data_IF_624430955082
#
_entry.id   IF_624430955082
#
_cell.length_a   1.000
_cell.length_b   1.000
_cell.length_c   1.000
_cell.angle_alpha   90.00
_cell.angle_beta   90.00
_cell.angle_gamma   90.00
#
_symmetry.space_group_name_H-M   'P 1'
#
loop_
_entity.id
_entity.type
_entity.pdbx_description
1 polymer ?
#
# COMPACT_ATOMS: atom_id res chain seq x y z
N UNK A 1 -85.73 -15.57 32.43
CA UNK A 1 -84.63 -15.63 31.82
C UNK A 1 -84.64 -14.96 30.29
N UNK A 2 -83.17 -14.78 29.82
CA UNK A 2 -83.04 -13.70 29.17
C UNK A 2 -81.76 -12.91 29.13
N UNK A 3 -80.70 -13.07 29.26
CA UNK A 3 -79.45 -11.78 29.48
C UNK A 3 -79.15 -11.62 27.79
N UNK A 4 -78.97 -10.25 27.52
CA UNK A 4 -78.18 -9.81 26.81
C UNK A 4 -77.26 -8.80 26.86
N UNK A 5 -76.08 -8.86 25.86
CA UNK A 5 -74.84 -8.07 26.50
C UNK A 5 -74.87 -6.28 26.18
N UNK A 6 -74.23 -5.57 27.21
CA UNK A 6 -73.54 -4.40 26.78
C UNK A 6 -72.31 -4.06 25.99
N UNK A 7 -72.11 -3.72 24.67
CA UNK A 7 -70.57 -4.03 23.71
C UNK A 7 -70.66 -2.88 24.39
N UNK A 8 -68.98 -2.72 25.00
CA UNK A 8 -68.02 -1.72 25.51
C UNK A 8 -67.68 -1.05 24.22
N UNK A 9 -67.71 0.03 23.52
CA UNK A 9 -66.87 0.43 22.27
C UNK A 9 -65.99 0.87 23.11
N UNK A 10 -64.64 0.31 22.02
CA UNK A 10 -63.09 0.92 22.29
C UNK A 10 -63.09 1.92 21.42
N UNK A 11 -62.98 3.01 22.56
CA UNK A 11 -62.16 4.36 21.62
C UNK A 11 -61.06 4.39 21.46
N UNK A 12 -60.48 4.26 20.26
CA UNK A 12 -58.76 4.07 19.68
C UNK A 12 -58.73 5.91 20.06
N UNK A 13 -57.72 6.00 20.63
CA UNK A 13 -57.30 7.86 20.61
C UNK A 13 -56.41 7.76 19.17
N UNK A 14 -56.89 7.91 18.45
CA UNK A 14 -55.63 8.39 17.12
C UNK A 14 -54.73 9.84 17.90
N UNK A 15 -53.77 9.13 18.21
CA UNK A 15 -52.62 10.32 18.66
C UNK A 15 -51.79 10.41 17.23
N UNK A 16 -51.84 11.31 16.75
CA UNK A 16 -51.17 11.98 15.31
C UNK A 16 -49.68 11.88 15.89
N UNK A 17 -48.92 10.78 15.84
CA UNK A 17 -47.61 11.11 16.10
C UNK A 17 -46.94 12.32 15.05
N UNK A 18 -46.54 13.01 15.24
CA UNK A 18 -46.42 13.80 14.03
C UNK A 18 -44.61 13.62 14.06
N UNK A 19 -44.07 12.59 13.39
CA UNK A 19 -42.67 12.56 13.21
C UNK A 19 -42.52 13.75 12.27
N UNK A 20 -42.46 15.18 12.44
CA UNK A 20 -41.63 16.35 11.87
C UNK A 20 -40.20 15.37 12.41
N UNK A 21 -39.56 14.60 12.44
CA UNK A 21 -38.28 14.71 12.40
C UNK A 21 -37.92 15.75 11.48
N UNK A 22 -37.18 16.71 11.98
CA UNK A 22 -36.87 17.52 10.26
C UNK A 22 -36.29 16.65 9.44
N UNK A 23 -36.05 17.41 8.40
CA UNK A 23 -35.52 16.56 7.52
C UNK A 23 -33.99 17.11 7.52
N UNK A 24 -33.82 16.18 8.18
CA UNK A 24 -31.96 15.80 8.35
C UNK A 24 -31.72 15.28 6.85
N UNK A 25 -30.94 16.76 5.69
CA UNK A 25 -30.66 16.40 4.58
C UNK A 25 -29.82 14.97 4.47
N UNK A 26 -29.87 13.82 3.77
CA UNK A 26 -29.21 12.63 3.92
C UNK A 26 -27.67 13.37 4.10
N UNK A 27 -27.53 12.87 4.60
CA UNK A 27 -25.60 12.61 4.97
C UNK A 27 -24.66 11.89 3.66
N UNK A 28 -25.27 11.18 2.85
CA UNK A 28 -25.50 10.62 1.65
C UNK A 28 -26.27 11.60 0.35
N UNK A 29 -25.73 12.53 -0.28
CA UNK A 29 -26.19 12.89 -1.72
C UNK A 29 -25.80 12.55 -2.63
N UNK A 30 -26.57 12.19 -4.10
CA UNK A 30 -26.07 11.99 -5.27
C UNK A 30 -27.24 11.89 -6.40
N UNK A 31 -27.28 11.32 -6.80
CA UNK A 31 -28.31 11.11 -8.12
C UNK A 31 -29.61 11.16 -7.76
N UNK A 32 -31.04 11.49 -8.17
CA UNK A 32 -32.56 11.67 -8.05
C UNK A 32 -32.96 10.52 -8.11
N UNK A 33 -32.48 9.17 -8.34
CA UNK A 33 -33.36 8.02 -8.23
C UNK A 33 -32.85 6.61 -8.13
N UNK A 34 -31.52 7.50 -6.67
CA UNK A 34 -30.77 6.65 -6.00
C UNK A 34 -32.02 6.32 -4.78
N UNK A 35 -32.00 4.77 -4.19
CA UNK A 35 -33.04 4.47 -3.05
C UNK A 35 -31.91 5.18 -1.82
N UNK A 36 -32.61 5.94 -0.78
CA UNK A 36 -32.04 6.33 -0.08
C UNK A 36 -33.32 5.95 0.90
N UNK A 37 -32.52 5.05 2.60
CA UNK A 37 -33.03 5.07 3.29
C UNK A 37 -32.39 5.44 4.50
N UNK A 38 -33.47 5.80 5.08
CA UNK A 38 -32.88 6.01 7.01
C UNK A 38 -33.17 5.39 8.00
N UNK A 39 -32.56 5.14 8.89
CA UNK A 39 -32.62 4.63 10.30
C UNK A 39 -32.26 5.35 11.89
N UNK A 40 -32.38 6.25 11.88
CA UNK A 40 -31.77 7.18 13.24
C UNK A 40 -30.53 7.92 12.53
N UNK A 41 -29.46 7.49 12.78
CA UNK A 41 -28.08 8.51 12.27
C UNK A 41 -27.56 7.32 11.43
N UNK A 42 -28.34 6.38 11.12
CA UNK A 42 -27.82 5.27 9.82
C UNK A 42 -28.53 5.76 8.56
N UNK A 43 -27.59 6.14 7.32
CA UNK A 43 -27.99 6.57 5.88
C UNK A 43 -27.39 5.46 5.11
N UNK A 44 -28.40 4.81 4.47
CA UNK A 44 -28.30 3.97 3.14
C UNK A 44 -28.54 4.50 1.89
N UNK A 45 -27.33 4.31 1.34
CA UNK A 45 -28.22 4.88 -0.37
C UNK A 45 -27.10 3.71 -1.71
N UNK A 46 -28.31 3.57 -2.36
CA UNK A 46 -28.17 2.51 -3.20
C UNK A 46 -28.85 3.16 -4.17
N UNK A 47 -27.66 2.43 -5.66
CA UNK A 47 -27.54 3.01 -6.47
C UNK A 47 -27.61 1.92 -7.92
N UNK A 48 -28.26 1.41 -8.42
CA UNK A 48 -28.65 0.07 -9.19
C UNK A 48 -28.69 0.56 -10.88
N UNK A 49 -28.39 2.12 -11.28
CA UNK A 49 -28.08 2.16 -13.14
C UNK A 49 -27.46 3.04 -13.17
N UNK A 50 -27.58 3.59 -14.71
CA UNK A 50 -26.59 4.90 -15.31
C UNK A 50 -26.66 5.95 -15.08
N UNK A 51 -25.60 6.98 -14.13
CA UNK A 51 -26.01 7.85 -13.98
C UNK A 51 -24.21 8.93 -14.67
N UNK A 52 -23.97 9.33 -15.47
CA UNK A 52 -23.06 10.27 -16.03
C UNK A 52 -23.16 11.49 -15.51
N UNK A 53 -22.46 12.09 -15.45
CA UNK A 53 -21.80 13.41 -14.46
C UNK A 53 -22.51 13.50 -13.13
N UNK A 54 -21.98 12.70 -12.37
CA UNK A 54 -23.20 12.80 -11.02
C UNK A 54 -21.82 12.46 -10.23
N UNK A 55 -21.85 13.26 -9.14
CA UNK A 55 -21.02 13.27 -8.26
C UNK A 55 -22.05 12.83 -6.65
N UNK A 56 -21.19 11.67 -6.11
CA UNK A 56 -21.63 11.11 -4.64
C UNK A 56 -21.36 11.74 -3.85
N UNK A 57 -21.77 12.34 -2.86
CA UNK A 57 -21.21 13.44 -1.64
C UNK A 57 -21.88 12.45 -0.32
N UNK A 58 -20.32 11.96 0.24
CA UNK A 58 -20.78 11.30 2.04
C UNK A 58 -20.36 12.97 2.95
N UNK A 59 -21.19 13.23 3.36
CA UNK A 59 -20.74 14.22 4.51
C UNK A 59 -21.50 13.96 5.94
N UNK A 60 -21.30 14.38 6.81
CA UNK A 60 -22.33 14.87 8.33
C UNK A 60 -21.88 14.68 9.41
N UNK A 61 -21.30 15.29 10.45
CA UNK A 61 -21.12 14.95 11.61
C UNK A 61 -21.92 13.90 12.78
N UNK A 62 -21.15 13.23 13.24
CA UNK A 62 -22.33 12.35 14.14
C UNK A 62 -22.91 11.76 13.54
N UNK A 63 -22.85 10.75 12.33
CA UNK A 63 -24.00 9.99 11.46
C UNK A 63 -22.66 8.67 10.65
N UNK A 64 -23.66 7.85 10.57
CA UNK A 64 -23.17 6.47 9.92
C UNK A 64 -23.38 6.39 8.81
N UNK A 65 -23.09 6.36 7.66
CA UNK A 65 -23.06 6.29 5.82
C UNK A 65 -22.66 4.69 5.31
N UNK A 66 -23.73 4.53 4.93
CA UNK A 66 -23.62 3.24 3.75
C UNK A 66 -24.00 3.26 2.14
N UNK A 67 -22.54 3.22 1.50
CA UNK A 67 -23.35 3.55 0.18
C UNK A 67 -22.85 2.05 -0.48
N UNK A 68 -23.92 1.52 -1.48
CA UNK A 68 -24.11 0.57 -1.78
C UNK A 68 -24.33 0.65 -3.78
N UNK A 69 -23.72 0.49 -4.49
CA UNK A 69 -23.45 0.72 -5.86
C UNK A 69 -23.43 -0.98 -6.47
N UNK A 70 -24.75 -1.30 -6.91
CA UNK A 70 -24.86 -2.45 -7.70
C UNK A 70 -24.61 -2.73 -9.20
N UNK A 71 -24.56 -4.23 -9.57
CA UNK A 71 -23.52 -4.53 -10.69
C UNK A 71 -23.84 -4.03 -12.00
N UNK A 72 -24.43 -3.36 -12.00
CA UNK A 72 -25.45 -2.02 -13.11
C UNK A 72 -25.22 -0.87 -12.66
N UNK A 73 -24.74 -0.61 -11.63
CA UNK A 73 -24.49 1.18 -11.22
C UNK A 73 -23.04 1.35 -12.09
N UNK A 74 -23.43 2.62 -12.61
CA UNK A 74 -22.36 3.23 -13.44
C UNK A 74 -22.87 5.03 -12.77
N UNK A 75 -21.52 5.37 -12.70
CA UNK A 75 -21.22 6.86 -12.35
C UNK A 75 -19.77 7.67 -13.17
N UNK A 76 -19.66 8.41 -13.41
CA UNK A 76 -18.74 9.05 -14.09
C UNK A 76 -19.07 10.91 -13.32
N UNK A 77 -18.20 11.51 -12.70
CA UNK A 77 -18.07 13.08 -12.00
C UNK A 77 -17.01 13.56 -13.34
N UNK A 78 -17.27 14.35 -14.11
CA UNK A 78 -16.01 14.30 -15.42
C UNK A 78 -14.60 13.71 -15.46
N UNK A 79 -14.24 13.70 -16.63
CA UNK A 79 -12.56 12.83 -16.64
C UNK A 79 -11.81 13.37 -15.69
N UNK A 80 -11.37 12.71 -14.51
CA UNK A 80 -10.83 12.47 -13.41
C UNK A 80 -11.39 13.40 -11.86
N UNK A 81 -12.49 14.04 -12.48
CA UNK A 81 -13.08 14.32 -11.10
C UNK A 81 -13.49 13.44 -10.40
N UNK A 82 -13.88 13.62 -9.04
CA UNK A 82 -14.37 12.90 -7.73
C UNK A 82 -15.32 12.20 -7.67
N UNK A 83 -15.62 10.79 -7.95
CA UNK A 83 -17.00 10.61 -8.57
C UNK A 83 -17.66 10.09 -7.36
N UNK A 84 -17.15 9.84 -6.09
CA UNK A 84 -17.44 9.57 -4.53
C UNK A 84 -16.71 10.57 -4.03
N UNK A 85 -17.17 11.44 -3.49
CA UNK A 85 -16.35 12.60 -2.43
C UNK A 85 -17.09 12.20 -1.09
N UNK A 86 -16.17 11.12 -0.22
CA UNK A 86 -16.21 11.49 1.40
C UNK A 86 -15.10 12.70 2.10
N UNK A 87 -15.86 13.50 2.93
CA UNK A 87 -15.43 14.31 3.64
C UNK A 87 -16.08 15.02 4.95
N UNK A 88 -14.85 15.45 5.96
CA UNK A 88 -15.53 16.20 6.72
C UNK A 88 -14.37 17.36 7.08
N UNK A 89 -14.84 18.31 7.38
CA UNK A 89 -14.31 19.64 8.39
C UNK A 89 -13.74 19.86 9.29
N UNK A 90 -13.65 20.70 10.36
CA UNK A 90 -13.01 21.09 11.76
C UNK A 90 -13.93 20.61 12.31
N UNK A 91 -13.49 19.84 13.18
CA UNK A 91 -14.63 19.40 14.32
C UNK A 91 -15.60 18.52 13.95
N UNK A 92 -15.78 18.04 12.99
CA UNK A 92 -16.50 17.27 11.97
C UNK A 92 -15.95 15.67 12.23
N UNK A 93 -16.43 14.81 12.85
CA UNK A 93 -16.37 13.44 13.00
C UNK A 93 -17.13 12.48 11.89
N UNK A 94 -17.20 12.06 10.57
CA UNK A 94 -17.82 11.32 9.85
C UNK A 94 -17.30 9.98 9.81
N UNK A 95 -18.33 9.04 10.22
CA UNK A 95 -18.46 7.74 9.88
C UNK A 95 -18.98 7.02 8.94
N UNK A 96 -18.14 6.13 7.98
CA UNK A 96 -18.86 5.19 7.02
C UNK A 96 -18.45 3.85 7.53
N UNK A 97 -19.54 3.38 7.55
CA UNK A 97 -19.53 2.06 8.02
C UNK A 97 -19.41 0.97 6.35
N UNK A 98 -19.79 1.22 5.30
CA UNK A 98 -19.68 0.44 4.56
C UNK A 98 -19.58 1.28 2.87
N UNK A 99 -18.89 1.00 2.25
CA UNK A 99 -18.77 1.45 0.59
C UNK A 99 -18.66 -0.23 -0.12
N UNK A 100 -19.48 -0.06 -0.92
CA UNK A 100 -19.58 -1.40 -1.40
C UNK A 100 -19.61 -0.53 -3.13
N UNK A 101 -18.47 -1.69 -3.68
CA UNK A 101 -19.14 -0.94 -5.63
C UNK A 101 -19.02 -2.45 -6.02
N UNK A 102 -19.71 -2.49 -6.65
CA UNK A 102 -20.10 -3.83 -7.99
C UNK A 102 -20.46 -2.81 -8.96
N UNK A 103 -20.24 -2.07 -9.25
CA UNK A 103 -20.06 -1.36 -10.74
C UNK A 103 -19.32 -0.80 -11.40
N UNK A 104 -19.58 0.14 -12.01
CA UNK A 104 -18.33 1.31 -12.62
C UNK A 104 -18.16 2.38 -11.76
N UNK A 105 -17.33 3.02 -11.19
CA UNK A 105 -17.12 4.27 -10.76
C UNK A 105 -15.97 5.07 -11.71
N UNK A 106 -16.59 5.45 -12.79
CA UNK A 106 -15.37 6.05 -13.92
C UNK A 106 -14.88 7.01 -13.33
N UNK A 107 -14.25 7.46 -12.18
CA UNK A 107 -13.82 8.60 -11.66
C UNK A 107 -13.33 8.36 -10.13
N UNK A 108 -12.67 9.30 -9.49
CA UNK A 108 -11.85 9.23 -8.33
C UNK A 108 -13.28 8.84 -7.38
N UNK A 109 -12.40 7.58 -6.24
CA UNK A 109 -13.22 7.92 -4.87
C UNK A 109 -12.61 8.20 -3.85
N UNK A 110 -12.30 9.76 -3.58
CA UNK A 110 -11.84 10.23 -2.70
C UNK A 110 -12.50 10.05 -1.03
N UNK A 111 -11.68 9.91 -0.53
CA UNK A 111 -12.06 10.39 1.10
C UNK A 111 -10.77 11.11 1.53
N UNK A 112 -11.21 12.37 2.28
CA UNK A 112 -10.74 13.49 2.68
C UNK A 112 -11.15 14.41 3.56
N UNK A 113 -10.18 15.41 3.92
CA UNK A 113 -10.45 16.67 4.33
C UNK A 113 -11.32 17.67 3.93
N UNK A 114 -12.03 18.73 3.81
CA UNK A 114 -12.59 19.80 3.82
C UNK A 114 -12.09 21.11 4.12
N UNK A 115 -11.13 21.70 3.32
CA UNK A 115 -10.65 22.99 3.80
C UNK A 115 -9.14 22.78 4.74
N UNK A 116 -8.81 23.32 5.70
CA UNK A 116 -8.30 23.04 6.60
C UNK A 116 -9.21 22.09 7.71
N UNK A 117 -8.32 21.62 8.17
CA UNK A 117 -9.21 20.59 9.39
C UNK A 117 -8.09 20.66 10.94
N UNK A 118 -9.47 20.95 11.72
CA UNK A 118 -8.80 21.25 13.03
C UNK A 118 -9.55 20.05 13.95
N UNK A 119 -9.05 18.77 14.71
CA UNK A 119 -9.95 18.07 15.69
C UNK A 119 -10.99 17.87 14.44
N UNK A 120 -10.60 17.10 13.13
CA UNK A 120 -11.71 16.75 12.50
C UNK A 120 -11.06 15.12 11.92
N UNK A 121 -12.50 14.36 12.11
CA UNK A 121 -12.08 12.55 11.56
C UNK A 121 -12.94 11.99 10.47
N UNK A 122 -12.51 11.27 9.56
CA UNK A 122 -13.11 10.07 9.16
C UNK A 122 -12.65 8.94 9.37
N UNK A 123 -13.66 7.95 10.43
CA UNK A 123 -13.71 6.87 10.39
C UNK A 123 -14.67 5.91 9.50
N UNK A 124 -13.74 4.99 8.32
CA UNK A 124 -14.29 4.25 7.42
C UNK A 124 -14.14 2.23 8.00
N UNK A 125 -15.16 1.73 8.17
CA UNK A 125 -15.16 0.25 8.67
C UNK A 125 -14.70 -0.49 7.54
N UNK A 126 -15.41 -0.50 6.05
CA UNK A 126 -15.11 -1.32 4.81
C UNK A 126 -15.29 -0.39 3.77
N UNK A 127 -14.67 -0.45 2.33
CA UNK A 127 -14.29 -0.66 1.39
C UNK A 127 -14.39 -1.63 0.65
N UNK A 128 -15.34 -2.34 -0.25
CA UNK A 128 -15.04 -3.22 -0.86
C UNK A 128 -15.23 -3.41 -2.36
N UNK A 129 -14.25 -2.89 -3.22
CA UNK A 129 -14.52 -2.70 -4.55
C UNK A 129 -14.34 -3.99 -5.13
N UNK A 130 -15.48 -4.90 -5.83
CA UNK A 130 -15.79 -6.12 -6.89
C UNK A 130 -15.87 -5.67 -8.07
N UNK A 131 -16.10 -3.62 -7.98
CA UNK A 131 -16.03 -3.85 -9.69
C UNK A 131 -15.27 -2.97 -10.51
N UNK A 132 -15.57 -1.92 -11.11
CA UNK A 132 -14.37 -0.90 -11.66
C UNK A 132 -14.29 0.01 -10.71
N UNK A 133 -13.33 0.81 -9.99
CA UNK A 133 -12.91 2.44 -9.71
C UNK A 133 -11.69 3.32 -10.77
N UNK A 134 -11.70 3.94 -10.88
CA UNK A 134 -10.81 4.56 -12.14
C UNK A 134 -9.68 4.70 -11.12
N UNK A 135 -9.59 5.68 -9.84
CA UNK A 135 -8.76 5.81 -9.30
C UNK A 135 -8.95 6.06 -7.60
N UNK A 136 -8.17 5.86 -6.67
CA UNK A 136 -8.38 6.13 -5.08
C UNK A 136 -7.88 7.19 -4.85
N UNK A 137 -8.25 7.76 -3.65
CA UNK A 137 -7.34 8.53 -3.07
C UNK A 137 -7.91 9.09 -1.61
N UNK A 138 -7.11 8.66 -0.68
CA UNK A 138 -7.36 8.38 0.98
C UNK A 138 -6.39 9.23 1.95
N UNK A 139 -6.71 10.31 2.12
CA UNK A 139 -5.59 11.20 2.64
C UNK A 139 -6.17 12.39 3.58
N UNK A 140 -5.37 13.19 4.44
CA UNK A 140 -5.83 14.26 4.68
C UNK A 140 -4.38 15.05 3.88
N UNK A 141 -4.67 16.30 3.25
CA UNK A 141 -4.29 17.43 2.64
C UNK A 141 -3.84 18.29 3.35
N UNK A 142 -2.58 19.13 3.00
CA UNK A 142 -2.07 19.93 3.86
C UNK A 142 -1.61 19.59 5.21
N UNK A 143 -0.56 20.37 5.78
CA UNK A 143 -0.35 20.51 7.13
C UNK A 143 -1.73 20.53 7.82
N UNK A 144 -2.36 19.59 8.32
CA UNK A 144 -3.65 19.78 8.65
C UNK A 144 -3.56 18.97 10.50
N UNK A 145 -4.21 19.28 11.00
CA UNK A 145 -4.30 17.50 12.44
C UNK A 145 -5.51 16.92 12.54
N UNK A 146 -5.95 16.76 11.11
CA UNK A 146 -7.53 15.77 10.53
C UNK A 146 -6.35 14.15 11.15
N UNK A 147 -7.37 13.37 10.74
CA UNK A 147 -7.15 12.17 11.29
C UNK A 147 -7.98 11.02 10.20
N UNK A 148 -7.82 9.94 9.63
CA UNK A 148 -8.61 9.15 9.18
C UNK A 148 -7.85 7.87 9.81
N UNK A 149 -8.87 6.98 9.75
CA UNK A 149 -8.77 5.34 10.19
C UNK A 149 -10.05 4.90 8.86
N UNK A 150 -9.39 3.38 8.70
CA UNK A 150 -9.84 2.42 7.88
C UNK A 150 -9.56 1.05 7.97
N UNK A 151 -11.03 0.81 8.46
CA UNK A 151 -10.30 -0.48 9.30
C UNK A 151 -10.03 -1.51 8.15
N UNK A 152 -10.98 -1.98 6.97
CA UNK A 152 -10.63 -2.91 5.69
C UNK A 152 -11.09 -1.92 4.75
N UNK A 153 -9.61 -2.06 3.41
CA UNK A 153 -10.33 -1.45 2.18
C UNK A 153 -9.42 -3.05 1.41
N UNK A 154 -10.88 -3.73 1.02
CA UNK A 154 -10.68 -4.59 -0.11
C UNK A 154 -10.98 -4.13 -1.55
N UNK A 155 -9.50 -4.80 -2.50
CA UNK A 155 -9.98 -4.60 -4.09
C UNK A 155 -10.13 -6.37 -4.38
N UNK A 156 -11.45 -6.79 -4.85
CA UNK A 156 -12.04 -7.84 -5.59
C UNK A 156 -12.03 -7.51 -7.52
N UNK A 157 -12.14 -6.29 -7.61
CA UNK A 157 -12.44 -5.87 -8.77
C UNK A 157 -11.35 -5.29 -9.76
N UNK A 158 -11.57 -4.22 -10.43
CA UNK A 158 -9.92 -3.13 -10.67
C UNK A 158 -10.13 -2.13 -10.53
N UNK A 159 -9.02 -1.47 -10.16
CA UNK A 159 -8.85 -0.16 -9.95
C UNK A 159 -7.21 0.12 -10.85
N UNK A 160 -7.95 0.72 -11.84
CA UNK A 160 -7.02 1.27 -13.33
C UNK A 160 -7.18 2.40 -13.58
N UNK A 161 -5.66 3.78 -13.14
CA UNK A 161 -5.99 4.92 -13.82
C UNK A 161 -4.85 5.24 -14.83
N UNK A 162 -5.07 5.64 -15.88
CA UNK A 162 -4.37 5.67 -16.99
C UNK A 162 -3.50 7.03 -17.45
N UNK A 163 -3.73 7.89 -15.95
CA UNK A 163 -3.00 9.08 -16.27
C UNK A 163 -2.01 9.54 -15.04
N UNK A 164 -3.13 8.90 -13.75
CA UNK A 164 -1.98 9.16 -12.55
C UNK A 164 -1.87 7.58 -11.57
N UNK A 165 -1.41 8.14 -10.01
CA UNK A 165 -1.62 6.66 -9.43
C UNK A 165 -2.55 5.89 -9.51
N UNK A 166 -2.74 4.56 -9.33
CA UNK A 166 -3.81 3.98 -9.15
C UNK A 166 -4.58 3.82 -7.80
N UNK A 167 -3.86 4.06 -6.25
CA UNK A 167 -3.92 4.45 -4.87
C UNK A 167 -2.83 5.64 -4.20
N UNK A 168 -3.92 6.31 -3.69
CA UNK A 168 -2.67 7.11 -2.73
C UNK A 168 -3.16 7.41 -1.16
N UNK A 169 -2.39 7.26 -0.69
CA UNK A 169 -2.71 7.41 0.85
C UNK A 169 -2.06 8.59 1.25
N UNK A 170 -2.44 9.69 1.83
CA UNK A 170 -1.72 10.60 2.64
C UNK A 170 -2.28 11.53 3.39
N UNK A 171 -1.07 11.92 4.29
CA UNK A 171 -1.50 12.45 5.64
C UNK A 171 -0.54 11.96 6.62
N UNK A 172 -0.97 12.89 7.72
CA UNK A 172 0.00 13.17 9.10
C UNK A 172 -0.85 12.05 10.11
N UNK A 173 -2.13 12.05 9.80
CA UNK A 173 -2.62 10.59 10.68
C UNK A 173 -3.48 9.68 10.16
N UNK A 174 -3.20 8.86 9.27
CA UNK A 174 -3.60 7.96 8.84
C UNK A 174 -3.22 6.48 9.07
N UNK A 175 -4.58 5.31 9.78
CA UNK A 175 -4.46 4.55 10.28
C UNK A 175 -5.39 3.86 9.29
N UNK A 176 -4.84 2.44 8.36
CA UNK A 176 -5.61 1.26 7.59
C UNK A 176 -5.19 0.39 8.56
N UNK A 177 -6.46 -0.57 9.07
CA UNK A 177 -6.18 -2.06 9.60
C UNK A 177 -5.54 -2.60 8.62
N UNK A 178 -6.46 -3.07 7.29
CA UNK A 178 -6.20 -4.05 6.46
C UNK A 178 -6.37 -3.39 5.37
N UNK A 179 -5.30 -3.62 4.40
CA UNK A 179 -5.13 -3.44 2.76
C UNK A 179 -5.60 -5.05 2.57
N UNK A 180 -5.93 -5.28 1.14
CA UNK A 180 -6.42 -6.57 0.67
C UNK A 180 -6.55 -6.28 -0.22
N UNK A 181 -5.72 -6.55 -1.26
CA UNK A 181 -5.48 -6.92 -2.89
C UNK A 181 -5.65 -8.03 -3.52
N UNK A 182 -7.38 -9.34 -4.04
CA UNK A 182 -7.02 -9.84 -4.58
C UNK A 182 -7.14 -10.04 -6.45
N UNK A 183 -7.59 -8.75 -6.77
CA UNK A 183 -7.16 -8.46 -8.23
C UNK A 183 -6.38 -7.84 -8.77
N UNK A 184 -6.66 -6.49 -9.23
CA UNK A 184 -5.91 -5.54 -10.01
C UNK A 184 -5.85 -4.03 -9.79
N UNK A 185 -4.61 -4.15 -9.49
CA UNK A 185 -4.49 -2.48 -8.94
C UNK A 185 -3.43 -1.99 -10.44
N UNK A 186 -3.64 -1.20 -11.04
CA UNK A 186 -2.40 -0.72 -12.23
C UNK A 186 -2.85 0.85 -12.59
N UNK A 187 -1.51 1.14 -12.74
CA UNK A 187 -1.32 2.65 -13.07
C UNK A 187 -0.44 2.35 -14.35
N UNK A 188 -1.36 2.81 -15.44
CA UNK A 188 -1.00 3.44 -16.92
C UNK A 188 0.10 4.58 -17.24
N UNK A 189 1.27 4.98 -16.76
CA UNK A 189 1.72 6.28 -16.69
C UNK A 189 3.05 5.52 -16.24
N UNK A 190 4.08 5.68 -17.37
CA UNK A 190 5.62 5.57 -16.43
C UNK A 190 6.34 6.20 -15.80
N UNK A 191 5.33 7.17 -15.00
CA UNK A 191 6.20 8.09 -13.95
C UNK A 191 5.37 7.53 -12.74
N UNK A 192 4.21 7.01 -12.56
CA UNK A 192 3.17 6.78 -11.44
C UNK A 192 3.34 5.41 -10.88
N UNK A 193 2.75 5.47 -9.78
CA UNK A 193 2.77 4.32 -9.20
C UNK A 193 1.47 3.18 -9.22
N UNK A 194 1.32 2.22 -8.62
CA UNK A 194 -0.12 1.53 -8.77
C UNK A 194 -0.64 1.76 -7.03
N UNK A 195 0.58 1.64 -6.92
CA UNK A 195 0.13 1.81 -4.95
C UNK A 195 1.12 2.85 -4.07
N UNK A 196 0.65 4.10 -3.80
CA UNK A 196 1.60 5.12 -2.93
C UNK A 196 0.88 4.98 -1.78
N UNK A 197 2.60 5.27 -1.23
CA UNK A 197 2.24 5.51 0.57
C UNK A 197 3.10 6.62 0.78
N UNK A 198 2.10 7.83 1.28
CA UNK A 198 2.77 9.38 1.14
C UNK A 198 3.00 10.04 -0.02
N UNK A 199 3.45 11.01 -0.13
CA UNK A 199 3.76 11.69 -0.80
C UNK A 199 5.15 12.59 -0.62
N UNK A 200 6.08 13.09 -1.54
CA UNK A 200 7.08 13.36 -0.99
C UNK A 200 7.03 14.67 -0.99
N UNK A 201 6.78 15.25 0.30
CA UNK A 201 6.66 16.83 0.40
C UNK A 201 7.05 17.10 1.65
N UNK A 202 6.93 18.43 2.30
CA UNK A 202 6.81 18.75 3.33
C UNK A 202 5.92 19.05 4.33
N UNK A 203 5.01 17.79 4.65
CA UNK A 203 3.82 17.57 5.19
C UNK A 203 3.84 16.80 6.15
N UNK A 204 4.78 15.84 6.47
CA UNK A 204 4.99 15.22 7.24
C UNK A 204 4.24 14.10 7.69
N UNK A 205 3.93 13.64 6.23
CA UNK A 205 3.21 12.38 6.31
C UNK A 205 3.38 11.37 7.60
N UNK A 206 2.09 10.67 8.01
CA UNK A 206 2.27 9.48 9.33
C UNK A 206 1.16 8.67 8.64
N UNK A 207 1.53 7.59 8.20
CA UNK A 207 0.81 6.57 7.97
C UNK A 207 1.41 5.00 8.72
N UNK A 208 0.05 4.92 8.79
CA UNK A 208 0.77 3.14 9.90
C UNK A 208 -0.61 2.10 8.95
N UNK A 209 -0.27 0.72 8.52
CA UNK A 209 -1.06 0.01 7.76
C UNK A 209 -0.48 -1.08 8.24
N UNK A 210 -1.84 -1.96 8.77
CA UNK A 210 -0.84 -3.33 10.18
C UNK A 210 -1.17 -4.18 9.13
N UNK A 211 -2.18 -4.53 8.46
CA UNK A 211 -1.48 -5.61 7.38
C UNK A 211 -1.70 -4.87 5.64
N UNK A 212 -0.98 -5.04 4.72
CA UNK A 212 -1.07 -4.95 3.31
C UNK A 212 -0.80 -6.61 3.50
N UNK A 213 -1.91 -6.49 1.96
CA UNK A 213 -1.99 -8.36 1.76
C UNK A 213 -2.12 -8.03 -0.02
N UNK A 214 -1.40 -8.06 -0.79
CA UNK A 214 -1.61 -8.66 -1.92
C UNK A 214 -1.48 -10.00 -2.18
N UNK A 215 -2.60 -10.35 -3.13
CA UNK A 215 -2.71 -11.74 -3.82
C UNK A 215 -3.23 -11.84 -5.37
N UNK A 216 -3.27 -10.44 -5.86
CA UNK A 216 -3.45 -10.30 -7.13
C UNK A 216 -2.03 -9.75 -7.42
N UNK A 217 -2.78 -9.07 -8.88
CA UNK A 217 -1.28 -7.67 -9.00
C UNK A 217 -1.76 -6.48 -8.79
N UNK A 218 -0.52 -5.80 -8.29
CA UNK A 218 -0.44 -4.34 -8.20
C UNK A 218 0.69 -4.37 -8.51
N UNK A 219 0.68 -3.10 -10.41
CA UNK A 219 1.51 -2.93 -11.11
C UNK A 219 1.50 -3.19 -12.52
N UNK A 220 1.97 -2.91 -13.24
CA UNK A 220 1.89 -3.03 -14.90
C UNK A 220 2.93 -2.65 -15.88
N UNK A 221 3.49 -2.88 -16.74
CA UNK A 221 4.10 -2.50 -17.81
C UNK A 221 4.54 -1.00 -17.86
N UNK A 222 3.30 0.04 -17.50
CA UNK A 222 3.59 0.94 -17.35
C UNK A 222 3.08 1.54 -16.51
N UNK A 223 3.23 1.04 -15.17
CA UNK A 223 3.59 1.12 -13.90
C UNK A 223 5.28 1.41 -13.24
N UNK A 224 5.41 3.10 -13.33
CA UNK A 224 7.03 3.14 -12.77
C UNK A 224 7.40 2.23 -11.74
N UNK A 225 6.10 2.05 -10.64
CA UNK A 225 6.54 1.64 -9.50
C UNK A 225 5.51 0.50 -9.31
N UNK A 226 5.13 -0.34 -8.63
CA UNK A 226 4.06 -1.42 -8.00
C UNK A 226 3.66 -0.29 -6.99
N UNK A 227 4.80 -0.62 -5.89
CA UNK A 227 4.20 0.05 -5.05
C UNK A 227 5.65 0.90 -4.07
N UNK A 228 5.12 2.42 -4.05
CA UNK A 228 5.85 3.22 -3.70
C UNK A 228 5.67 3.78 -1.90
N UNK A 229 6.51 3.79 -1.28
CA UNK A 229 6.40 4.55 -0.14
C UNK A 229 7.52 6.21 -0.61
N UNK A 230 6.49 6.65 -0.23
CA UNK A 230 7.37 8.61 -0.89
C UNK A 230 7.55 9.35 0.19
N UNK A 231 8.59 9.43 0.92
CA UNK A 231 9.32 9.97 1.25
C UNK A 231 9.86 11.07 0.95
N UNK A 232 9.64 12.64 1.63
CA UNK A 232 10.58 13.59 0.71
C UNK A 232 12.25 13.18 1.39
N UNK A 233 12.57 13.24 0.15
CA UNK A 233 14.44 13.19 0.32
C UNK A 233 14.70 14.37 1.23
N UNK A 234 14.01 15.62 0.86
CA UNK A 234 15.11 16.84 1.71
C UNK A 234 14.20 16.26 3.07
N UNK A 235 13.22 16.11 3.36
CA UNK A 235 12.48 16.25 4.98
C UNK A 235 13.30 15.02 5.95
N UNK A 236 14.20 14.45 5.99
CA UNK A 236 15.20 13.76 6.81
C UNK A 236 14.39 12.99 7.65
N UNK A 237 13.80 12.37 8.00
CA UNK A 237 12.93 11.71 8.86
C UNK A 237 11.85 12.08 9.34
N UNK A 238 10.97 13.47 9.10
CA UNK A 238 9.83 13.76 9.48
C UNK A 238 8.27 12.65 8.72
N UNK A 239 8.20 12.41 7.89
CA UNK A 239 7.29 11.34 7.25
C UNK A 239 7.38 10.07 8.23
N UNK A 240 6.79 9.31 8.35
CA UNK A 240 7.10 7.90 9.21
C UNK A 240 5.97 7.23 8.39
N UNK A 241 6.39 6.03 7.51
CA UNK A 241 5.11 5.18 7.15
C UNK A 241 5.60 3.78 7.67
N UNK A 242 4.98 3.12 8.52
CA UNK A 242 4.99 2.07 9.28
C UNK A 242 3.95 0.69 8.36
N UNK A 243 4.65 -0.36 8.44
CA UNK A 243 3.40 -1.71 8.32
C UNK A 243 4.03 -2.73 9.34
N UNK A 244 2.83 -3.15 9.57
CA UNK A 244 3.54 -4.48 10.40
C UNK A 244 3.70 -5.93 9.85
N UNK A 245 2.68 -5.84 8.50
CA UNK A 245 2.63 -6.69 7.54
C UNK A 245 2.55 -6.71 6.44
N UNK A 246 3.32 -6.83 5.42
CA UNK A 246 3.35 -6.69 4.32
C UNK A 246 3.73 -7.95 3.64
N UNK A 247 2.26 -8.32 2.97
CA UNK A 247 2.69 -10.07 2.48
C UNK A 247 1.95 -9.86 0.78
N UNK A 248 3.03 -10.58 -0.03
CA UNK A 248 2.67 -10.67 -1.01
C UNK A 248 2.58 -12.44 -1.45
N UNK A 249 1.44 -12.43 -1.87
CA UNK A 249 1.23 -13.84 -2.47
C UNK A 249 1.00 -13.97 -4.25
N UNK A 250 0.75 -12.64 -4.81
CA UNK A 250 0.70 -12.41 -6.04
C UNK A 250 1.40 -12.13 -7.03
N UNK A 251 1.37 -10.78 -7.43
CA UNK A 251 2.38 -10.26 -8.48
C UNK A 251 2.67 -8.76 -7.86
N UNK A 252 3.95 -8.67 -8.15
CA UNK A 252 3.69 -7.29 -7.77
C UNK A 252 4.78 -6.69 -8.75
N UNK A 253 4.67 -5.98 -9.79
CA UNK A 253 5.61 -5.13 -10.95
C UNK A 253 5.56 -3.65 -11.10
N UNK A 254 6.87 -3.72 -11.10
CA UNK A 254 7.59 -2.32 -11.61
C UNK A 254 8.07 -2.21 -12.97
N UNK A 255 7.77 -1.46 -13.89
CA UNK A 255 8.68 -0.78 -15.02
C UNK A 255 10.07 -0.46 -14.53
N UNK A 256 10.12 0.04 -13.80
CA UNK A 256 11.33 0.69 -13.19
C UNK A 256 11.72 -0.25 -11.48
N UNK A 257 10.77 0.22 -10.62
CA UNK A 257 10.89 -0.68 -9.24
C UNK A 257 9.83 -1.17 -9.25
N UNK A 258 9.86 -2.48 -8.60
CA UNK A 258 8.45 -3.21 -8.34
C UNK A 258 7.97 -2.25 -7.06
N UNK A 259 9.08 -2.37 -5.67
CA UNK A 259 8.50 -2.19 -4.81
C UNK A 259 10.15 -1.10 -4.06
N UNK A 260 9.38 0.50 -3.81
CA UNK A 260 10.43 1.22 -3.06
C UNK A 260 9.95 1.59 -2.14
N UNK A 261 10.83 1.60 -0.47
CA UNK A 261 10.47 1.64 0.40
C UNK A 261 11.40 2.74 0.41
N UNK A 262 11.36 3.88 0.93
CA UNK A 262 11.53 5.07 1.09
C UNK A 262 11.26 5.80 2.24
N UNK A 263 11.80 5.78 3.80
CA UNK A 263 12.25 5.79 5.11
C UNK A 263 10.76 5.13 5.85
N UNK A 264 10.83 3.84 5.64
CA UNK A 264 9.64 2.94 6.07
C UNK A 264 9.62 1.97 7.02
N UNK A 265 9.30 2.13 8.16
CA UNK A 265 9.43 0.74 9.08
C UNK A 265 8.50 -0.38 8.76
N UNK A 266 9.50 -1.50 8.59
CA UNK A 266 8.87 -2.64 8.28
C UNK A 266 8.63 -3.89 8.90
N UNK A 267 7.84 -3.90 10.15
CA UNK A 267 8.38 -5.45 10.44
C UNK A 267 8.87 -6.76 9.96
N UNK A 268 7.20 -6.94 9.50
CA UNK A 268 7.11 -8.09 8.22
C UNK A 268 6.83 -8.11 6.71
N UNK A 269 8.11 -8.49 6.03
CA UNK A 269 7.92 -8.19 4.75
C UNK A 269 7.90 -9.94 4.45
N UNK A 270 6.93 -10.18 3.19
CA UNK A 270 6.83 -12.08 3.68
C UNK A 270 6.56 -11.87 1.99
N UNK A 271 7.46 -12.33 1.37
CA UNK A 271 6.92 -12.76 -0.48
C UNK A 271 7.17 -14.55 -0.51
N UNK A 272 5.81 -14.74 -0.73
CA UNK A 272 5.48 -16.25 -1.77
C UNK A 272 5.08 -16.25 -2.99
N UNK A 273 4.97 -14.86 -3.25
CA UNK A 273 4.36 -14.75 -4.99
C UNK A 273 5.85 -14.28 -5.80
N UNK A 274 5.35 -13.31 -6.51
CA UNK A 274 6.23 -12.60 -7.65
C UNK A 274 6.32 -11.01 -7.29
N UNK A 275 7.89 -10.74 -7.13
CA UNK A 275 8.30 -9.60 -7.73
C UNK A 275 8.75 -9.18 -8.98
N UNK A 276 8.58 -8.61 -9.89
CA UNK A 276 9.21 -8.20 -10.72
C UNK A 276 9.68 -6.92 -11.01
N UNK A 277 11.00 -6.31 -11.88
CA UNK A 277 10.99 -5.37 -12.26
C UNK A 277 11.91 -5.50 -13.46
N UNK A 278 11.53 -4.47 -14.73
CA UNK A 278 12.12 -4.70 -15.59
C UNK A 278 13.27 -3.88 -16.07
N UNK A 279 13.17 -2.71 -15.51
CA UNK A 279 14.20 -1.98 -15.61
C UNK A 279 15.24 -1.27 -14.91
N UNK A 280 14.58 -1.18 -13.63
CA UNK A 280 15.42 -1.58 -12.89
C UNK A 280 15.94 -2.24 -11.20
N UNK A 281 15.60 -1.67 -10.28
CA UNK A 281 15.55 -3.02 -9.26
C UNK A 281 13.82 -3.78 -8.37
N UNK A 282 13.65 -4.84 -8.18
CA UNK A 282 12.45 -5.45 -7.92
C UNK A 282 12.66 -4.89 -6.67
N UNK A 283 13.29 -4.89 -5.53
CA UNK A 283 12.86 -3.98 -4.38
C UNK A 283 13.99 -3.04 -3.77
N UNK A 284 13.93 -1.66 -3.96
CA UNK A 284 14.50 -0.58 -3.45
C UNK A 284 14.26 -0.74 -1.66
N UNK A 285 15.47 -1.03 -1.01
CA UNK A 285 15.28 -0.35 0.21
C UNK A 285 15.89 1.15 0.51
N UNK A 286 15.51 2.28 0.64
CA UNK A 286 16.26 3.45 0.70
C UNK A 286 16.01 4.16 1.94
N UNK A 287 17.04 5.32 2.05
CA UNK A 287 16.92 6.26 3.34
C UNK A 287 16.07 5.56 4.91
N UNK A 288 17.41 5.62 5.50
CA UNK A 288 16.70 5.53 7.00
C UNK A 288 15.31 4.17 7.24
N UNK A 289 15.18 3.16 6.02
CA UNK A 289 14.44 2.22 6.14
C UNK A 289 15.00 1.30 6.95
N UNK A 290 13.51 0.43 8.10
CA UNK A 290 14.03 -0.10 8.68
C UNK A 290 13.24 -1.71 8.60
N UNK A 291 14.01 -2.63 8.77
CA UNK A 291 13.41 -3.77 8.55
C UNK A 291 13.44 -5.61 8.76
N UNK A 292 12.52 -5.41 9.89
CA UNK A 292 12.74 -6.58 11.18
C UNK A 292 12.94 -7.73 10.66
N UNK A 293 11.96 -7.98 9.88
CA UNK A 293 12.06 -9.61 8.67
C UNK A 293 11.56 -9.70 7.59
N UNK A 294 12.56 -9.66 6.61
CA UNK A 294 12.75 -9.88 5.39
C UNK A 294 12.52 -11.40 5.09
N UNK A 295 11.44 -12.09 4.79
CA UNK A 295 11.35 -13.69 3.95
C UNK A 295 11.11 -13.25 2.89
N UNK A 296 11.78 -14.14 1.98
CA UNK A 296 11.08 -14.51 0.46
C UNK A 296 11.20 -16.33 0.20
N UNK A 297 10.36 -16.62 -0.17
CA UNK A 297 10.39 -17.51 0.03
C UNK A 297 9.24 -17.92 -1.89
N UNK A 298 8.74 -16.46 -2.71
CA UNK A 298 8.60 -16.67 -3.88
C UNK A 298 9.69 -16.10 -4.80
N UNK A 299 9.56 -15.38 -5.50
CA UNK A 299 10.45 -15.03 -6.56
C UNK A 299 10.43 -13.46 -6.53
N UNK A 300 11.67 -13.20 -6.35
CA UNK A 300 12.21 -11.60 -6.46
C UNK A 300 12.60 -11.21 -7.89
N UNK A 301 12.73 -10.93 -8.86
CA UNK A 301 13.59 -11.03 -10.53
C UNK A 301 13.69 -9.49 -10.83
N UNK A 302 14.78 -8.81 -10.89
CA UNK A 302 15.13 -8.44 -12.10
C UNK A 302 15.62 -7.82 -13.16
N UNK A 303 15.30 -7.96 -14.99
CA UNK A 303 15.92 -8.14 -15.82
C UNK A 303 17.06 -7.15 -16.20
N UNK A 304 17.65 -5.92 -15.54
CA UNK A 304 18.30 -5.38 -16.14
C UNK A 304 19.31 -4.74 -15.00
N UNK A 305 19.24 -5.23 -13.52
CA UNK A 305 19.85 -4.51 -12.16
C UNK A 305 19.73 -5.50 -11.44
N UNK A 306 20.11 -5.18 -9.86
CA UNK A 306 19.83 -5.72 -8.42
C UNK A 306 18.44 -6.34 -8.53
N UNK A 307 17.77 -7.07 -8.26
CA UNK A 307 17.23 -7.75 -7.60
C UNK A 307 16.65 -6.59 -6.52
N UNK A 308 17.44 -6.94 -5.68
CA UNK A 308 17.49 -6.24 -4.02
C UNK A 308 18.44 -5.65 -3.85
N UNK A 309 17.71 -4.63 -3.88
CA UNK A 309 19.10 -3.30 -3.50
C UNK A 309 18.52 -2.42 -2.22
N UNK A 310 19.65 -3.12 -0.77
CA UNK A 310 19.36 -1.75 0.18
C UNK A 310 20.63 -0.79 0.37
N UNK A 311 19.98 -0.07 -0.21
CA UNK A 311 20.80 1.90 -0.12
C UNK A 311 20.70 2.27 1.14
N UNK A 312 21.66 2.37 2.01
CA UNK A 312 21.25 3.27 3.29
C UNK A 312 19.79 3.00 4.03
N UNK A 313 19.34 1.55 3.82
CA UNK A 313 18.45 1.24 5.51
C UNK A 313 19.33 1.61 6.69
N UNK A 314 18.71 1.89 7.99
CA UNK A 314 19.24 2.01 9.50
C UNK A 314 19.37 0.69 9.29
N UNK A 315 18.44 -0.42 9.98
CA UNK A 315 18.43 -1.87 10.12
C UNK A 315 17.45 -2.77 9.36
N UNK A 316 18.67 -3.82 9.47
CA UNK A 316 17.25 -5.18 8.96
C UNK A 316 18.22 -6.46 9.96
N UNK A 317 17.04 -6.75 10.51
CA UNK A 317 17.20 -7.57 11.76
C UNK A 317 17.58 -9.20 10.79
N UNK A 318 16.88 -9.23 10.16
CA UNK A 318 16.81 -10.85 9.52
C UNK A 318 16.28 -10.47 8.13
N UNK A 319 17.39 -11.30 7.46
CA UNK A 319 17.02 -12.03 5.72
C UNK A 319 16.96 -13.55 5.67
N UNK A 320 16.00 -14.00 5.18
CA UNK A 320 15.06 -15.26 5.04
C UNK A 320 15.11 -15.30 3.77
N UNK A 321 15.91 -16.09 2.17
CA UNK A 321 15.76 -16.46 1.43
C UNK A 321 15.59 -17.55 1.01
N UNK A 322 14.59 -18.55 1.16
CA UNK A 322 13.95 -19.82 0.82
C UNK A 322 13.51 -19.97 -0.86
N UNK A 323 13.15 -18.49 -1.36
CA UNK A 323 12.72 -19.09 -2.85
C UNK A 323 14.13 -18.11 -3.90
N UNK A 324 13.63 -17.75 -4.80
CA UNK A 324 14.90 -17.42 -6.18
C UNK A 324 14.43 -15.97 -5.66
N UNK A 325 15.70 -15.55 -5.60
CA UNK A 325 16.32 -13.80 -6.18
C UNK A 325 17.30 -13.95 -7.36
N UNK A 326 16.91 -13.17 -8.49
CA UNK A 326 17.77 -13.08 -9.90
C UNK A 326 17.81 -11.83 -10.15
N UNK A 327 18.97 -11.44 -10.48
CA UNK A 327 19.52 -10.09 -11.12
C UNK A 327 20.70 -10.08 -12.07
N UNK A 328 20.77 -9.11 -12.33
CA UNK A 328 22.38 -7.94 -12.67
C UNK A 328 23.41 -9.11 -11.40
N UNK A 329 22.85 -8.41 -10.34
CA UNK A 329 23.25 -8.54 -9.01
C UNK A 329 21.79 -9.43 -8.28
N UNK A 330 22.05 -10.32 -7.05
CA UNK A 330 20.91 -11.01 -6.76
C UNK A 330 20.51 -10.13 -5.94
N UNK A 331 21.56 -9.56 -4.85
CA UNK A 331 21.62 -8.60 -3.87
C UNK A 331 22.57 -7.84 -3.68
N UNK A 332 22.22 -6.47 -3.36
CA UNK A 332 22.91 -5.36 -3.28
C UNK A 332 22.71 -5.04 -2.04
N UNK A 333 24.18 -4.70 -0.98
CA UNK A 333 23.75 -4.04 0.30
C UNK A 333 25.00 -2.68 0.03
N UNK A 334 24.25 -1.61 0.04
CA UNK A 334 25.93 -0.37 0.39
C UNK A 334 25.78 0.06 1.59
N UNK A 335 24.74 0.04 2.23
CA UNK A 335 24.59 0.46 3.71
C UNK A 335 24.17 -0.29 4.71
N UNK A 336 24.48 -0.84 5.58
CA UNK A 336 23.58 -1.46 6.66
C UNK A 336 23.99 -2.33 7.43
N UNK A 337 23.45 -2.46 8.74
CA UNK A 337 23.36 -3.46 10.26
C UNK A 337 22.31 -4.65 9.70
N UNK A 338 22.90 -5.28 9.50
CA UNK A 338 22.19 -7.01 9.40
C UNK A 338 22.62 -8.31 10.47
N UNK A 339 21.44 -8.66 11.11
CA UNK A 339 22.48 -9.25 12.30
C UNK A 339 22.33 -10.69 11.61
N UNK A 340 21.06 -11.75 10.94
CA UNK A 340 21.02 -12.43 9.81
C UNK A 340 20.73 -12.39 8.57
N UNK A 341 21.60 -12.65 7.78
CA UNK A 341 21.28 -12.94 6.31
C UNK A 341 21.40 -14.57 6.07
N UNK A 342 20.39 -15.34 5.99
CA UNK A 342 20.12 -17.01 5.68
C UNK A 342 19.59 -17.14 4.34
N UNK A 343 20.30 -17.54 3.49
CA UNK A 343 20.30 -18.23 2.20
C UNK A 343 19.94 -19.73 2.32
N UNK A 344 18.47 -20.04 2.46
CA UNK A 344 18.65 -21.88 2.01
C UNK A 344 17.86 -22.08 0.32
N UNK A 345 17.27 -20.70 0.11
CA UNK A 345 16.81 -20.70 -1.43
C UNK A 345 18.31 -21.02 -2.67
N UNK A 346 17.74 -19.88 -3.48
CA UNK A 346 18.94 -19.94 -4.51
C UNK A 346 18.91 -17.91 -4.40
N UNK A 347 20.12 -17.65 -4.88
CA UNK A 347 20.63 -16.26 -5.03
C UNK A 347 21.45 -16.27 -6.63
N UNK A 348 20.57 -15.70 -7.45
CA UNK A 348 21.71 -16.01 -9.07
C UNK A 348 21.79 -14.64 -9.28
N UNK A 349 23.24 -14.22 -9.94
CA UNK A 349 23.82 -12.94 -10.52
C UNK A 349 24.03 -13.54 -12.13
N UNK A 350 23.67 -12.47 -12.96
CA UNK A 350 24.19 -12.47 -14.29
C UNK A 350 25.30 -11.43 -14.92
N UNK A 351 25.17 -10.77 -13.85
CA UNK A 351 26.64 -9.67 -14.31
C UNK A 351 28.01 -10.38 -14.20
N UNK A 352 29.26 -10.06 -15.06
CA UNK A 352 30.43 -10.43 -15.32
C UNK A 352 31.73 -9.85 -14.46
N UNK A 353 31.00 -9.04 -13.71
CA UNK A 353 31.85 -8.35 -13.28
C UNK A 353 31.87 -8.15 -11.61
N UNK A 354 31.10 -8.56 -11.04
CA UNK A 354 30.33 -8.50 -10.01
C UNK A 354 30.26 -9.72 -8.78
N UNK A 355 29.64 -9.25 -7.69
CA UNK A 355 29.28 -10.52 -6.62
C UNK A 355 27.61 -10.98 -6.90
N UNK A 356 27.06 -12.05 -6.72
CA UNK A 356 25.48 -12.17 -6.34
C UNK A 356 25.11 -12.11 -5.32
N UNK A 357 25.99 -11.73 -4.29
CA UNK A 357 25.74 -11.15 -2.92
C UNK A 357 26.96 -10.00 -3.24
N UNK A 358 26.54 -8.40 -3.35
CA UNK A 358 27.31 -7.77 -3.32
C UNK A 358 27.23 -6.86 -1.90
N UNK A 359 28.32 -6.68 -1.37
CA UNK A 359 28.75 -5.79 -0.05
C UNK A 359 29.29 -4.69 -0.35
N UNK A 360 28.85 -3.54 -0.63
CA UNK A 360 29.56 -2.02 -0.88
C UNK A 360 29.35 -1.18 -0.17
N UNK A 361 29.78 -0.56 0.23
CA UNK A 361 29.90 1.19 1.07
C UNK A 361 29.93 2.08 0.55
N UNK A 362 28.56 2.75 0.67
CA UNK A 362 28.65 4.07 0.01
C UNK A 362 29.24 5.16 1.26
N UNK A 363 30.00 5.92 1.27
CA UNK A 363 30.02 7.62 1.82
C UNK A 363 30.74 7.34 3.29
N UNK A 364 31.79 6.29 3.86
CA UNK A 364 32.54 6.23 4.77
C UNK A 364 31.56 5.51 6.19
N UNK A 365 30.38 4.97 5.69
CA UNK A 365 29.37 4.13 6.30
C UNK A 365 29.27 2.70 6.50
N UNK A 366 29.61 2.64 7.83
CA UNK A 366 30.12 0.35 8.24
C UNK A 366 28.93 0.20 7.55
N UNK A 367 29.59 -0.47 6.66
CA UNK A 367 28.31 -2.01 6.36
C UNK A 367 28.37 -3.30 7.44
N UNK A 368 27.95 -3.96 8.10
CA UNK A 368 28.03 -4.79 9.37
C UNK A 368 26.59 -6.27 8.96
N UNK A 369 27.21 -7.11 8.40
CA UNK A 369 26.80 -8.70 8.56
C UNK A 369 27.12 -9.10 9.40
N UNK A 370 26.30 -9.29 10.87
CA UNK A 370 26.99 -10.52 12.09
C UNK A 370 26.79 -11.93 11.29
N UNK A 371 25.68 -12.62 10.96
CA UNK A 371 25.70 -13.77 10.76
C UNK A 371 25.18 -13.67 8.95
N UNK A 372 26.45 -14.00 8.28
CA UNK A 372 26.21 -14.48 7.23
C UNK A 372 25.93 -16.43 6.82
N UNK A 373 24.71 -16.93 6.16
CA UNK A 373 24.31 -18.49 6.42
C UNK A 373 24.05 -18.90 5.14
N UNK A 374 24.52 -19.38 4.32
CA UNK A 374 24.51 -20.18 3.20
C UNK A 374 24.18 -21.47 3.50
N UNK A 375 23.08 -22.33 3.13
CA UNK A 375 22.78 -23.50 2.67
C UNK A 375 22.04 -24.31 1.80
N UNK A 376 21.70 -22.80 0.84
CA UNK A 376 21.36 -22.75 -0.58
C UNK A 376 21.99 -22.81 -1.66
N UNK A 377 22.18 -21.84 -2.91
CA UNK A 377 22.68 -21.98 -3.93
C UNK A 377 22.78 -20.25 -4.04
N UNK A 378 24.40 -20.01 -4.37
CA UNK A 378 24.74 -18.77 -4.39
C UNK A 378 25.16 -19.32 -6.19
N UNK A 379 24.60 -18.57 -7.43
CA UNK A 379 24.80 -18.94 -8.71
C UNK A 379 25.21 -17.79 -9.20
N UNK A 380 26.71 -17.44 -9.70
CA UNK A 380 26.72 -16.20 -9.96
C UNK A 380 27.91 -16.43 -11.55
N UNK A 381 27.71 -15.78 -12.53
CA UNK A 381 28.49 -15.50 -13.35
C UNK A 381 30.28 -15.00 -13.35
N UNK A 382 30.10 -14.12 -12.01
CA UNK A 382 31.48 -13.33 -12.01
C UNK A 382 31.63 -14.32 -10.41
N UNK A 383 32.00 -13.60 -9.15
CA UNK A 383 32.02 -13.61 -8.24
C UNK A 383 30.96 -13.90 -7.38
N UNK A 384 31.12 -14.99 -5.90
CA UNK A 384 29.42 -15.97 -5.62
C UNK A 384 29.22 -14.25 -4.43
N UNK A 385 30.44 -14.15 -3.61
CA UNK A 385 29.76 -12.91 -2.59
C UNK A 385 31.40 -11.84 -2.81
N UNK A 386 30.83 -10.66 -3.49
CA UNK A 386 31.93 -9.87 -3.15
C UNK A 386 31.87 -8.37 -1.67
N UNK A 387 32.66 -8.47 -1.32
CA UNK A 387 33.17 -7.61 -0.11
C UNK A 387 33.87 -6.33 -0.57
N UNK A 388 33.56 -5.44 -0.63
CA UNK A 388 34.03 -4.07 -1.15
C UNK A 388 34.65 -3.51 0.19
N UNK A 389 35.64 -2.79 0.26
CA UNK A 389 36.26 -1.84 1.50
C UNK A 389 34.99 -1.26 2.15
N UNK A 390 35.31 -1.65 3.53
CA UNK A 390 34.51 -1.26 4.72
C UNK A 390 33.31 -1.89 5.13
N UNK A 391 33.22 -3.16 4.15
CA UNK A 391 32.12 -4.18 4.33
C UNK A 391 32.16 -5.43 5.26
N UNK A 392 32.02 -5.66 6.48
CA UNK A 392 32.41 -6.45 7.23
C UNK A 392 31.32 -7.86 7.09
N UNK A 393 31.81 -9.11 7.42
CA UNK A 393 30.95 -10.04 7.53
C UNK A 393 31.54 -10.90 9.29
N UNK A 394 30.92 -11.09 9.89
CA UNK A 394 31.98 -11.53 11.84
C UNK A 394 31.41 -12.88 11.51
N UNK A 395 30.56 -13.63 11.22
CA UNK A 395 30.49 -14.86 10.95
C UNK A 395 29.75 -15.51 10.02
N UNK A 396 30.58 -16.21 8.85
CA UNK A 396 30.14 -16.84 7.64
C UNK A 396 30.50 -18.33 7.84
N UNK A 397 29.10 -18.89 7.12
CA UNK A 397 28.81 -20.22 7.68
C UNK A 397 28.45 -20.85 6.43
N UNK A 398 29.04 -21.58 5.58
CA UNK A 398 28.60 -21.82 4.32
C UNK A 398 28.41 -23.38 3.87
N UNK A 399 27.42 -24.11 4.32
CA UNK A 399 27.21 -25.38 4.17
C UNK A 399 26.22 -25.89 2.63
N UNK A 400 26.17 -24.49 2.02
CA UNK A 400 25.12 -24.26 0.25
C UNK A 400 26.69 -24.45 -0.73
N UNK A 401 25.86 -24.79 -1.92
CA UNK A 401 26.66 -23.83 -2.86
C UNK A 401 27.19 -22.75 -2.99
N UNK A 402 28.15 -22.55 -3.37
CA UNK A 402 28.26 -21.20 -4.16
C UNK A 402 29.70 -22.05 -5.68
N UNK A 403 28.80 -21.37 -6.60
CA UNK A 403 28.69 -21.95 -7.89
C UNK A 403 29.04 -20.67 -8.48
N UNK A 404 30.75 -20.36 -8.97
CA UNK A 404 31.03 -19.05 -10.23
C UNK A 404 31.79 -19.53 -11.16
N UNK A 405 31.79 -18.36 -11.78
CA UNK A 405 32.38 -18.39 -13.14
C UNK A 405 34.10 -17.76 -12.71
N UNK A 406 34.04 -17.04 -11.75
CA UNK A 406 35.00 -16.39 -11.50
C UNK A 406 35.68 -17.14 -9.85
N UNK A 407 35.82 -15.63 -8.67
CA UNK A 407 35.89 -16.27 -7.33
C UNK A 407 34.69 -16.24 -6.41
N UNK A 408 34.33 -17.67 -5.74
CA UNK A 408 33.61 -18.05 -4.32
C UNK A 408 33.76 -16.42 -3.47
N UNK A 409 34.51 -16.27 -3.06
CA UNK A 409 34.37 -15.00 -2.38
C UNK A 409 35.33 -13.93 -2.51
N UNK A 410 35.22 -12.45 -2.78
CA UNK A 410 36.43 -12.01 -2.95
C UNK A 410 36.33 -10.43 -2.41
N UNK A 411 37.39 -10.08 -1.95
CA UNK A 411 37.52 -8.82 -1.07
C UNK A 411 38.19 -8.17 -2.60
N UNK A 412 37.86 -6.42 -1.95
CA UNK A 412 37.39 -5.99 -3.19
C UNK A 412 38.10 -4.26 -2.70
N UNK A 413 38.88 -3.74 -3.59
CA UNK A 413 38.75 -2.38 -3.29
C UNK A 413 37.88 -1.63 -4.45
N UNK A 414 37.03 -0.25 -4.02
CA UNK A 414 35.69 0.13 -4.77
C UNK A 414 36.27 0.55 -6.15
N UNK A 415 35.94 0.44 -7.27
CA UNK A 415 36.62 1.10 -8.21
C UNK A 415 36.71 2.66 -8.48
N UNK A 416 38.03 2.61 -8.19
CA UNK A 416 38.33 3.97 -8.42
C UNK A 416 39.49 4.36 -7.30
N UNK A 417 39.09 3.49 -5.86
CA UNK A 417 39.99 3.66 -4.45
C UNK A 417 41.54 2.70 -4.76
N UNK A 418 41.89 4.32 -5.07
CA UNK A 418 43.84 4.19 -4.94
C UNK A 418 44.13 3.01 -3.72
N UNK A 419 44.49 2.06 -4.26
CA UNK A 419 45.06 1.06 -2.71
C UNK A 419 46.17 2.08 -2.20
N UNK A 420 45.59 2.01 -0.66
CA UNK A 420 47.16 2.71 0.63
C UNK A 420 46.98 1.64 1.72
#
# INVERSE_FOLDING_TARGET
GGVMASSKKLILSLATISCLSSLALANISGPTYAIPYNQGNNYYYTLLGYYPNTQIRINGNGSTNTLYLGRYAYINYNTDGKAILANAGSNQHLTIDKITNKGIVNGALNVQNQGNIDNGSITIHDIDNQGYIRNVYIGVWKENQGSIKLDSFKNSGLIYNTSDNGILFEGKDVVIDKFINEKIIASNDSTKASLVIGQANNRNDNITIKLLLNKGLIGGEQSKYGILFNADPKNKGTDKFSVNHLINTGVIYGEDVSILFSNATIKNFLNTGTIEAHGQRAINAYNQTEIQHFINSGTIESKSNAAILFQQPKTITNILNTGMISGTVGVAIDTATITNFINTGTIKATHKQTGAVLLATLKNTPLQIENLINTGSIDSQSHGIMIEVGGTINNFYNNGTIKTQGHGITFATAPGASDN
#
